data_IF_183146214717
#
_entry.id   IF_183146214717
#
_cell.length_a   1.000
_cell.length_b   1.000
_cell.length_c   1.000
_cell.angle_alpha   90.00
_cell.angle_beta   90.00
_cell.angle_gamma   90.00
#
_symmetry.space_group_name_H-M   'P 1'
#
loop_
_entity.id
_entity.type
_entity.pdbx_description
1 polymer ?
#
# COMPACT_ATOMS: atom_id res chain seq x y z
N UNK A 1 -5.42 -17.72 -39.11
CA UNK A 1 -6.55 -16.73 -39.03
C UNK A 1 -7.14 -16.88 -37.28
N UNK A 2 -6.36 -17.68 -36.57
CA UNK A 2 -6.25 -17.09 -34.86
C UNK A 2 -4.94 -16.49 -34.32
N UNK A 3 -4.22 -16.36 -35.11
CA UNK A 3 -2.55 -15.59 -34.67
C UNK A 3 -2.94 -14.36 -34.34
N UNK A 4 -3.60 -13.78 -34.60
CA UNK A 4 -3.91 -11.95 -33.96
C UNK A 4 -4.67 -12.16 -32.42
N UNK A 5 -5.70 -13.09 -32.52
CA UNK A 5 -6.68 -13.13 -31.46
C UNK A 5 -5.95 -13.74 -29.84
N UNK A 6 -4.40 -15.10 -30.26
CA UNK A 6 -3.91 -15.55 -29.53
C UNK A 6 -2.62 -14.37 -29.25
N UNK A 7 -2.14 -14.20 -29.89
CA UNK A 7 -1.20 -12.74 -29.73
C UNK A 7 -2.07 -11.72 -28.55
N UNK A 8 -2.68 -11.09 -28.76
CA UNK A 8 -3.65 -10.40 -27.98
C UNK A 8 -4.13 -10.63 -26.39
N UNK A 9 -4.40 -12.50 -26.40
CA UNK A 9 -4.42 -13.36 -25.48
C UNK A 9 -3.79 -12.79 -24.64
N UNK A 10 -2.57 -13.28 -25.34
CA UNK A 10 -0.95 -13.58 -24.42
C UNK A 10 -0.47 -12.38 -23.96
N UNK A 11 -0.57 -11.15 -24.48
CA UNK A 11 -0.09 -9.84 -23.94
C UNK A 11 -1.35 -9.35 -23.26
N UNK A 12 -2.35 -9.59 -23.17
CA UNK A 12 -3.46 -9.16 -21.62
C UNK A 12 -2.73 -10.31 -20.43
N UNK A 13 -2.86 -11.16 -20.77
CA UNK A 13 -2.74 -12.47 -19.60
C UNK A 13 -1.07 -11.75 -19.08
N UNK A 14 -0.35 -11.06 -20.42
CA UNK A 14 1.22 -11.09 -19.59
C UNK A 14 0.79 -9.74 -18.80
N UNK A 15 0.68 -8.90 -19.44
CA UNK A 15 0.09 -7.34 -18.78
C UNK A 15 -0.81 -7.82 -16.73
N UNK A 16 -1.78 -8.09 -17.17
CA UNK A 16 -2.56 -8.69 -15.87
C UNK A 16 -1.03 -9.18 -14.76
N UNK A 17 -0.57 -10.07 -15.32
CA UNK A 17 0.45 -10.62 -13.96
C UNK A 17 1.11 -9.95 -14.01
N UNK A 18 2.06 -9.10 -14.97
CA UNK A 18 2.81 -7.86 -14.71
C UNK A 18 2.55 -6.70 -13.25
N UNK A 19 1.25 -6.67 -13.50
CA UNK A 19 0.58 -5.64 -12.62
C UNK A 19 0.26 -6.26 -11.45
N UNK A 20 -0.33 -7.30 -11.59
CA UNK A 20 -0.46 -8.81 -10.31
C UNK A 20 1.00 -8.38 -9.31
N UNK A 21 1.97 -8.67 -10.04
CA UNK A 21 3.16 -8.82 -9.24
C UNK A 21 3.72 -7.30 -9.18
N UNK A 22 3.75 -6.56 -9.78
CA UNK A 22 4.30 -5.43 -9.34
C UNK A 22 3.16 -4.74 -7.75
N UNK A 23 2.01 -5.31 -7.81
CA UNK A 23 1.44 -5.15 -6.15
C UNK A 23 1.25 -5.33 -5.38
N UNK A 24 1.74 -7.45 -5.69
CA UNK A 24 2.94 -8.24 -4.75
C UNK A 24 3.49 -7.35 -4.07
N UNK A 25 4.83 -7.22 -5.17
CA UNK A 25 6.19 -6.88 -4.54
C UNK A 25 6.55 -5.73 -4.54
N UNK A 26 5.15 -4.50 -4.07
CA UNK A 26 4.79 -3.34 -3.54
C UNK A 26 5.57 -3.35 -1.97
N UNK A 27 6.78 -2.97 -1.71
CA UNK A 27 7.05 -2.98 -0.33
C UNK A 27 6.60 -2.32 0.67
N UNK A 28 6.15 -3.39 1.38
CA UNK A 28 5.25 -2.50 2.64
C UNK A 28 6.52 -1.69 3.80
N UNK A 29 6.53 -0.90 3.99
CA UNK A 29 7.21 0.17 4.79
C UNK A 29 7.08 -0.81 6.15
N UNK A 30 8.19 -1.21 6.65
CA UNK A 30 7.81 -1.71 7.98
C UNK A 30 7.88 -1.16 9.01
N UNK A 31 6.16 -0.99 9.57
CA UNK A 31 6.99 -0.16 10.96
C UNK A 31 8.00 -0.44 11.85
N UNK A 32 7.81 1.00 12.69
CA UNK A 32 9.15 0.47 13.77
C UNK A 32 8.20 0.10 15.12
N UNK A 33 8.90 -0.53 15.40
CA UNK A 33 7.97 -1.08 17.08
C UNK A 33 8.83 -1.26 18.16
N UNK A 34 8.46 -0.48 19.08
CA UNK A 34 8.80 -0.62 20.74
C UNK A 34 8.93 -1.57 20.85
N UNK A 35 9.90 -2.53 22.22
CA UNK A 35 9.39 -3.52 23.45
C UNK A 35 8.10 -3.56 23.32
N UNK A 36 7.68 -2.55 23.68
CA UNK A 36 6.45 -2.09 24.61
C UNK A 36 5.29 -2.60 23.83
N UNK A 37 5.65 -2.72 22.10
CA UNK A 37 4.42 -2.82 21.02
C UNK A 37 4.06 -0.99 20.72
N UNK A 38 4.15 -0.28 20.79
CA UNK A 38 3.79 1.32 20.82
C UNK A 38 5.09 1.41 19.20
N UNK A 39 3.75 1.96 18.45
CA UNK A 39 4.31 2.22 16.80
C UNK A 39 4.33 3.78 16.81
N UNK A 40 5.38 4.27 16.68
CA UNK A 40 5.73 6.17 16.17
C UNK A 40 5.36 5.92 14.57
N UNK A 41 5.12 7.27 14.38
CA UNK A 41 4.99 7.69 12.75
C UNK A 41 5.88 8.25 12.57
N UNK A 42 6.44 7.37 11.22
CA UNK A 42 7.93 7.84 10.98
C UNK A 42 8.23 9.38 10.30
N UNK A 43 6.80 10.07 10.02
CA UNK A 43 7.11 10.92 9.58
C UNK A 43 7.07 12.24 10.13
N UNK A 44 6.33 11.98 11.51
CA UNK A 44 6.69 12.79 12.28
C UNK A 44 6.69 12.84 14.01
N UNK A 45 6.97 11.64 14.17
CA UNK A 45 7.59 11.04 15.31
C UNK A 45 6.33 10.83 16.35
N UNK A 46 5.20 11.02 16.10
CA UNK A 46 4.19 10.81 16.32
C UNK A 46 3.72 9.16 17.09
N UNK A 47 3.01 9.11 18.20
CA UNK A 47 2.05 7.71 19.00
C UNK A 47 0.88 7.44 18.03
N UNK A 48 0.95 6.41 17.42
CA UNK A 48 -0.10 6.04 16.99
C UNK A 48 -1.19 5.32 17.59
N UNK A 49 -2.59 5.50 17.55
CA UNK A 49 -3.52 5.65 17.85
C UNK A 49 -3.80 3.83 18.15
N UNK A 50 -4.07 3.05 19.52
CA UNK A 50 -3.74 1.93 18.91
C UNK A 50 -5.42 1.22 18.66
N UNK A 51 -6.59 2.46 18.67
CA UNK A 51 -7.09 2.25 17.63
C UNK A 51 -6.99 1.84 16.10
N UNK A 52 -6.04 2.31 15.73
CA UNK A 52 -5.48 2.35 14.41
C UNK A 52 -4.66 1.35 14.06
N UNK A 53 -4.08 0.41 14.96
CA UNK A 53 -3.28 -0.78 15.30
C UNK A 53 -4.22 -1.79 15.23
N UNK A 54 -5.52 -1.74 15.83
CA UNK A 54 -6.43 -2.64 15.61
C UNK A 54 -6.84 -2.82 14.18
N UNK A 55 -7.14 -1.57 13.68
CA UNK A 55 -7.63 -1.74 12.34
C UNK A 55 -6.66 -1.91 11.17
N UNK A 56 -5.76 -1.43 11.47
CA UNK A 56 -4.63 -1.73 10.20
C UNK A 56 -3.54 -2.31 11.14
N UNK A 57 -2.94 -3.35 11.10
CA UNK A 57 -1.52 -3.91 11.56
C UNK A 57 -0.67 -3.64 11.32
N UNK A 58 -0.34 -2.81 9.87
CA UNK A 58 0.80 -2.53 9.18
C UNK A 58 0.55 -1.06 9.22
N UNK A 59 0.11 -0.24 9.96
CA UNK A 59 0.02 0.91 9.39
C UNK A 59 1.86 1.49 10.48
N UNK A 60 2.34 2.57 9.37
CA UNK A 60 3.73 2.94 9.48
C UNK A 60 3.62 4.51 9.67
N UNK A 61 2.08 5.43 9.52
CA UNK A 61 2.16 6.62 9.53
C UNK A 61 1.01 7.03 10.72
N UNK A 62 1.08 7.84 11.08
CA UNK A 62 0.03 8.39 11.98
C UNK A 62 -1.48 9.14 10.81
N UNK A 63 -2.61 9.77 11.73
CA UNK A 63 -3.84 9.63 10.59
C UNK A 63 -3.87 10.81 9.68
N UNK A 64 -3.60 12.08 10.22
CA UNK A 64 -2.91 13.04 9.64
C UNK A 64 -2.21 13.08 8.63
N UNK A 65 -0.82 12.38 8.68
CA UNK A 65 0.05 12.00 8.06
C UNK A 65 -0.47 11.41 7.14
N UNK A 66 -0.88 10.16 6.57
CA UNK A 66 -1.51 9.13 6.02
C UNK A 66 -2.37 10.30 4.95
N UNK A 67 -3.62 10.92 5.26
CA UNK A 67 -3.85 11.52 5.16
C UNK A 67 -3.47 12.81 4.22
N UNK A 68 -2.73 13.40 4.71
CA UNK A 68 -1.43 14.45 3.78
C UNK A 68 -0.99 13.88 2.13
N UNK A 69 -0.90 12.35 2.62
CA UNK A 69 -0.14 11.57 1.93
C UNK A 69 -0.44 10.82 0.56
N UNK A 70 -1.87 10.88 1.25
CA UNK A 70 -2.99 10.53 0.37
C UNK A 70 -3.43 11.28 -0.59
N UNK A 71 -3.12 11.60 -1.58
CA UNK A 71 -3.98 12.48 -2.87
C UNK A 71 -5.23 12.28 -2.54
N UNK A 72 -5.82 13.48 -1.80
CA UNK A 72 -7.32 13.64 -2.05
C UNK A 72 -8.15 13.47 -3.46
N UNK A 73 -8.23 12.71 -3.53
CA UNK A 73 -9.15 12.26 -5.00
C UNK A 73 -10.71 12.58 -4.51
N UNK A 74 -10.64 13.37 -5.05
CA UNK A 74 -12.41 13.96 -4.43
C UNK A 74 -12.94 15.00 -3.91
N UNK A 75 -11.80 16.39 -4.00
CA UNK A 75 -12.33 17.80 -3.32
C UNK A 75 -11.88 18.81 -4.15
N UNK A 76 -12.59 19.30 -4.93
CA UNK A 76 -12.64 20.70 -5.97
C UNK A 76 -11.15 20.58 -7.19
#
# INVERSE_FOLDING_TARGET
MTDQFDKAQELETTFREKAIAHHRSRQTEQPDEDEHGNRYCLSCGGEIPPQRMKAIPNAVRCVSCQSLREPVYGVA
#
